data_IF_455118938958
#
_entry.id   IF_455118938958
#
_cell.length_a   1.000
_cell.length_b   1.000
_cell.length_c   1.000
_cell.angle_alpha   90.00
_cell.angle_beta   90.00
_cell.angle_gamma   90.00
#
_symmetry.space_group_name_H-M   'P 1'
#
loop_
_entity.id
_entity.type
_entity.pdbx_description
1 polymer ?
#
# COMPACT_ATOMS: atom_id res chain seq x y z
N UNK A 1 1.31 -2.89 -0.01
CA UNK A 1 2.16 -3.61 1.54
C UNK A 1 1.92 -2.58 2.46
N UNK A 2 2.82 -0.86 1.90
CA UNK A 2 2.67 0.01 2.96
C UNK A 2 1.72 0.81 3.68
N UNK A 3 0.19 0.63 2.79
CA UNK A 3 -0.77 1.20 3.05
C UNK A 3 -1.05 0.33 4.74
N UNK A 4 -1.15 -0.90 4.82
CA UNK A 4 -1.65 -1.68 5.94
C UNK A 4 -0.67 -1.31 7.18
N UNK A 5 0.43 -1.26 6.89
CA UNK A 5 1.57 -1.05 8.09
C UNK A 5 0.65 0.66 8.92
N UNK A 6 0.08 1.26 8.04
CA UNK A 6 -0.22 2.99 8.07
C UNK A 6 -1.63 3.29 9.06
N UNK A 7 -2.39 1.84 8.44
CA UNK A 7 -3.63 1.74 9.13
C UNK A 7 -4.10 0.52 9.97
N UNK A 8 -2.47 -0.15 10.49
CA UNK A 8 -2.76 -1.09 11.28
C UNK A 8 -2.95 -0.97 12.92
N UNK A 9 -4.07 -1.62 13.46
CA UNK A 9 -3.96 -1.81 14.85
C UNK A 9 -2.44 -2.47 15.75
N UNK A 10 -2.33 -1.99 17.00
CA UNK A 10 -1.60 -2.44 17.47
C UNK A 10 -1.25 -3.78 17.98
N UNK A 11 -2.30 -4.58 17.90
CA UNK A 11 -2.35 -5.84 17.74
C UNK A 11 -1.49 -6.63 16.91
N UNK A 12 -2.44 -6.18 15.68
CA UNK A 12 -1.79 -6.64 14.12
C UNK A 12 -0.08 -6.00 13.50
N UNK A 13 0.26 -4.81 14.30
CA UNK A 13 1.60 -4.88 14.50
C UNK A 13 2.33 -5.75 14.75
N UNK A 14 1.95 -6.04 16.31
CA UNK A 14 2.66 -6.94 17.01
C UNK A 14 3.30 -8.61 16.26
N UNK A 15 1.72 -8.55 16.00
CA UNK A 15 1.90 -9.83 15.27
C UNK A 15 2.53 -10.00 13.85
N UNK A 16 2.78 -9.50 13.24
CA UNK A 16 3.24 -9.07 12.09
C UNK A 16 4.92 -8.62 12.55
N UNK A 17 5.11 -8.33 14.07
CA UNK A 17 6.29 -7.70 14.34
C UNK A 17 6.94 -9.33 14.80
N UNK A 18 5.81 -10.04 15.56
CA UNK A 18 6.19 -11.28 15.94
C UNK A 18 6.92 -12.64 15.08
N UNK A 19 6.22 -12.20 13.29
CA UNK A 19 6.03 -13.17 12.79
C UNK A 19 6.91 -13.09 11.73
N UNK A 20 7.65 -11.81 11.91
CA UNK A 20 9.01 -11.48 10.53
C UNK A 20 10.39 -10.87 11.39
N UNK A 21 10.20 -10.27 12.78
CA UNK A 21 11.11 -10.56 13.63
C UNK A 21 12.20 -11.42 13.85
N UNK A 22 13.38 -11.02 13.16
CA UNK A 22 14.36 -12.46 13.49
C UNK A 22 16.02 -11.95 13.68
N UNK A 23 16.79 -12.43 14.81
CA UNK A 23 17.81 -11.62 15.41
C UNK A 23 19.29 -12.11 13.17
N UNK A 24 18.79 -13.20 13.15
CA UNK A 24 19.31 -13.45 12.10
C UNK A 24 19.69 -11.87 11.01
N UNK A 25 18.36 -11.36 10.65
CA UNK A 25 17.75 -9.93 9.85
C UNK A 25 18.16 -9.34 10.73
N UNK A 26 18.46 -8.80 12.23
CA UNK A 26 19.03 -7.94 12.55
C UNK A 26 20.70 -8.03 12.35
N UNK A 27 21.38 -8.76 12.74
CA UNK A 27 22.81 -9.05 12.42
C UNK A 27 22.98 -9.04 11.13
N UNK A 28 22.61 -9.35 9.77
CA UNK A 28 22.59 -9.14 8.33
C UNK A 28 22.27 -7.67 7.93
N UNK A 29 21.94 -6.85 8.65
CA UNK A 29 21.14 -5.29 8.52
C UNK A 29 22.49 -4.59 9.23
N UNK A 30 22.71 -5.15 10.46
CA UNK A 30 24.21 -4.52 11.25
C UNK A 30 25.33 -4.41 9.96
N UNK A 31 25.57 -5.97 9.62
CA UNK A 31 26.71 -6.26 8.93
C UNK A 31 26.82 -5.40 7.81
N UNK A 32 25.74 -5.05 6.56
CA UNK A 32 25.57 -4.27 5.96
C UNK A 32 26.12 -3.03 5.50
N UNK A 33 25.29 -2.22 7.01
CA UNK A 33 25.40 -1.02 7.29
C UNK A 33 27.19 -0.92 7.87
N UNK A 34 27.45 -1.82 8.63
CA UNK A 34 29.03 -1.78 8.92
C UNK A 34 29.94 -1.77 7.47
N UNK A 35 29.40 -2.29 6.69
CA UNK A 35 30.35 -2.60 5.02
C UNK A 35 30.09 -1.64 4.74
N UNK A 36 29.13 -0.70 4.48
CA UNK A 36 28.54 0.55 3.73
C UNK A 36 29.61 1.52 4.17
N UNK A 37 29.57 1.97 5.70
CA UNK A 37 30.39 2.57 6.33
C UNK A 37 32.19 2.27 6.16
N UNK A 38 32.18 1.08 6.13
CA UNK A 38 33.89 0.76 5.80
C UNK A 38 33.89 1.34 4.36
N UNK A 39 33.53 1.14 3.79
CA UNK A 39 33.47 1.06 2.02
C UNK A 39 33.93 2.99 1.83
N UNK A 40 32.59 3.50 2.76
CA UNK A 40 32.32 5.04 2.46
C UNK A 40 33.52 5.84 2.92
N UNK A 41 34.50 4.89 4.26
CA UNK A 41 35.88 5.69 4.63
C UNK A 41 36.97 5.45 4.20
N UNK A 42 36.59 4.48 2.70
CA UNK A 42 37.65 4.28 2.26
C UNK A 42 37.84 4.91 0.72
N UNK A 43 36.77 5.71 0.39
CA UNK A 43 36.50 6.71 -0.80
C UNK A 43 37.49 7.46 -0.43
N UNK A 44 38.06 7.65 -1.56
CA UNK A 44 39.72 8.83 -2.02
C UNK A 44 38.69 9.62 -2.62
N UNK A 45 38.72 10.97 -2.24
CA UNK A 45 38.17 12.98 -2.91
C UNK A 45 38.60 12.48 -4.40
N UNK A 46 37.99 12.42 -5.50
CA UNK A 46 38.13 12.56 -6.55
C UNK A 46 38.15 14.22 -7.06
N UNK A 47 39.44 14.57 -7.17
CA UNK A 47 39.58 15.89 -7.30
C UNK A 47 39.71 16.36 -8.90
N UNK A 48 38.63 17.28 -9.62
CA UNK A 48 37.52 17.59 -10.81
C UNK A 48 39.17 19.14 -10.76
N UNK A 49 39.85 19.31 -12.21
CA UNK A 49 40.46 20.50 -12.33
C UNK A 49 39.39 21.38 -12.16
N UNK A 50 39.46 22.56 -11.91
CA UNK A 50 38.79 23.74 -11.33
C UNK A 50 38.02 24.36 -12.85
N UNK A 51 38.56 23.91 -14.22
CA UNK A 51 37.46 24.68 -15.25
C UNK A 51 36.47 23.62 -15.74
N UNK A 52 36.52 22.07 -15.22
CA UNK A 52 35.80 21.01 -15.93
C UNK A 52 34.88 20.89 -14.50
N UNK A 53 35.03 21.64 -13.30
CA UNK A 53 34.39 21.15 -12.07
C UNK A 53 32.98 21.48 -12.27
N UNK A 54 32.26 22.69 -12.87
CA UNK A 54 30.81 23.19 -12.93
C UNK A 54 30.74 22.67 -14.68
N UNK A 55 31.29 22.18 -15.60
CA UNK A 55 31.03 21.90 -16.30
C UNK A 55 30.30 20.09 -16.23
N UNK A 56 30.90 19.68 -15.76
CA UNK A 56 31.08 18.10 -15.25
C UNK A 56 29.63 18.15 -14.15
N UNK A 57 29.66 19.09 -13.14
CA UNK A 57 28.65 19.22 -12.68
C UNK A 57 27.38 19.13 -12.89
N UNK A 58 27.22 20.18 -14.27
CA UNK A 58 26.42 20.92 -14.80
C UNK A 58 25.78 19.34 -15.71
N UNK A 59 27.17 18.77 -16.37
CA UNK A 59 26.43 17.46 -17.31
C UNK A 59 25.90 16.37 -16.77
N UNK A 60 26.00 16.36 -15.23
CA UNK A 60 25.76 15.12 -14.50
C UNK A 60 24.41 15.36 -13.44
N UNK A 61 24.11 16.66 -13.54
CA UNK A 61 22.47 17.66 -13.05
C UNK A 61 22.16 17.20 -14.61
N UNK A 62 22.21 17.59 -15.72
CA UNK A 62 21.51 17.43 -16.64
C UNK A 62 21.28 16.13 -17.27
N UNK A 63 22.41 15.21 -16.92
CA UNK A 63 22.03 13.87 -16.97
C UNK A 63 21.21 13.17 -16.33
N UNK A 64 21.23 13.08 -15.22
CA UNK A 64 20.42 12.73 -14.05
C UNK A 64 18.79 12.94 -13.83
N UNK A 65 18.92 14.70 -14.06
CA UNK A 65 17.76 15.07 -13.57
C UNK A 65 16.80 15.90 -14.77
N UNK A 66 17.71 17.23 -15.47
CA UNK A 66 17.01 17.59 -16.28
C UNK A 66 16.65 17.27 -17.66
N UNK A 67 17.24 15.98 -18.20
CA UNK A 67 17.11 15.34 -19.47
C UNK A 67 16.03 14.66 -19.26
N UNK A 68 15.53 13.64 -18.11
CA UNK A 68 14.36 12.94 -18.23
C UNK A 68 13.12 14.13 -18.07
N UNK A 69 13.24 15.22 -17.33
CA UNK A 69 12.68 16.08 -16.89
C UNK A 69 11.81 16.67 -18.50
N UNK A 70 13.22 17.33 -19.06
CA UNK A 70 12.99 18.12 -20.42
C UNK A 70 11.92 17.24 -21.29
N UNK A 71 12.51 15.91 -21.47
CA UNK A 71 12.60 14.91 -22.50
C UNK A 71 10.44 14.48 -22.20
N UNK A 72 9.90 14.35 -20.69
CA UNK A 72 8.92 13.95 -20.48
C UNK A 72 8.02 15.05 -20.47
N UNK A 73 8.41 16.85 -20.05
CA UNK A 73 7.51 17.80 -20.12
C UNK A 73 6.90 18.47 -21.98
N UNK A 74 8.17 18.43 -22.41
CA UNK A 74 8.00 18.89 -23.68
C UNK A 74 7.93 18.58 -24.85
N UNK A 75 8.45 17.23 -25.20
CA UNK A 75 8.04 16.28 -25.92
C UNK A 75 6.90 15.54 -25.63
N UNK A 76 6.10 14.90 -24.95
CA UNK A 76 5.15 14.29 -23.95
C UNK A 76 4.05 15.13 -23.72
N UNK A 77 4.21 16.58 -24.25
CA UNK A 77 3.08 17.34 -23.22
C UNK A 77 2.12 16.82 -22.31
N UNK A 78 3.42 16.23 -21.41
CA UNK A 78 2.71 15.76 -19.55
C UNK A 78 2.32 17.23 -18.97
N UNK A 79 1.51 17.10 -18.09
CA UNK A 79 1.61 17.48 -16.34
C UNK A 79 2.71 18.02 -16.21
N UNK A 80 2.94 18.65 -15.49
CA UNK A 80 4.38 19.20 -14.46
C UNK A 80 4.52 18.32 -13.70
N UNK A 81 3.17 18.07 -13.15
CA UNK A 81 2.65 17.20 -11.99
C UNK A 81 2.74 15.72 -12.14
N UNK A 82 2.35 15.03 -13.33
CA UNK A 82 2.92 13.93 -14.12
C UNK A 82 4.22 13.80 -14.23
N UNK A 83 4.85 14.43 -14.63
CA UNK A 83 6.50 14.22 -15.06
C UNK A 83 7.02 14.14 -13.41
N UNK A 84 6.84 15.21 -12.66
CA UNK A 84 6.97 14.99 -11.20
C UNK A 84 6.90 13.49 -10.72
N UNK A 85 5.93 12.80 -10.79
CA UNK A 85 5.32 11.30 -10.51
C UNK A 85 5.81 10.31 -11.02
N UNK A 86 6.37 10.81 -12.57
CA UNK A 86 7.38 9.75 -13.27
C UNK A 86 8.65 9.47 -12.80
N UNK A 87 9.50 10.73 -12.12
CA UNK A 87 10.51 10.85 -11.80
C UNK A 87 10.68 10.08 -10.36
N UNK A 88 9.49 10.39 -9.45
CA UNK A 88 9.41 10.01 -7.75
C UNK A 88 8.68 8.57 -8.10
N UNK A 89 8.51 7.89 -9.28
CA UNK A 89 8.07 6.32 -9.09
C UNK A 89 9.09 5.80 -9.56
N UNK A 90 10.42 6.36 -10.25
CA UNK A 90 11.99 5.58 -10.29
C UNK A 90 13.01 5.64 -9.44
N UNK A 91 12.08 6.67 -8.55
CA UNK A 91 13.11 6.80 -6.89
C UNK A 91 12.47 5.96 -5.60
N UNK A 92 11.35 5.83 -6.06
CA UNK A 92 9.76 4.51 -5.61
C UNK A 92 10.75 3.22 -5.21
N UNK A 93 11.39 2.72 -5.32
CA UNK A 93 11.55 1.19 -5.52
C UNK A 93 13.11 1.59 -4.44
N UNK A 94 13.69 2.67 -4.12
CA UNK A 94 14.66 2.78 -3.43
C UNK A 94 13.89 3.38 -2.11
N UNK A 95 14.62 2.51 -0.99
CA UNK A 95 14.60 2.91 0.50
C UNK A 95 15.55 4.23 0.75
N UNK A 96 15.01 5.67 1.34
CA UNK A 96 14.17 5.45 2.27
C UNK A 96 12.76 6.38 1.16
N UNK A 97 12.88 6.00 -0.14
CA UNK A 97 11.78 7.07 -0.96
C UNK A 97 10.69 6.00 -0.76
N UNK A 98 10.23 4.57 -1.05
CA UNK A 98 9.43 4.14 -0.86
C UNK A 98 8.40 4.43 0.36
N UNK A 99 8.89 5.21 1.43
CA UNK A 99 8.12 5.18 2.48
C UNK A 99 7.66 6.09 2.37
N UNK A 100 8.67 7.66 2.01
CA UNK A 100 7.68 8.82 1.58
C UNK A 100 6.48 8.68 0.43
N UNK A 101 6.86 7.62 -0.82
CA UNK A 101 5.87 7.63 -1.52
C UNK A 101 4.86 7.04 -0.89
N UNK A 102 4.77 6.02 -0.18
CA UNK A 102 3.96 5.16 0.18
C UNK A 102 3.13 6.01 1.33
N UNK A 103 3.65 6.61 1.86
CA UNK A 103 2.77 7.61 3.11
C UNK A 103 1.55 8.72 2.18
N UNK A 104 2.56 9.46 1.05
CA UNK A 104 1.60 10.31 0.44
C UNK A 104 0.23 9.57 -0.37
N UNK A 105 1.00 8.51 -0.68
CA UNK A 105 -0.26 7.99 -1.47
C UNK A 105 -1.25 7.14 -0.49
N UNK A 106 -1.13 6.99 0.26
CA UNK A 106 -1.96 6.06 1.81
C UNK A 106 -2.86 7.79 2.22
N UNK A 107 -2.24 8.97 2.12
CA UNK A 107 -2.87 10.57 2.67
C UNK A 107 -4.01 10.50 1.33
N UNK A 108 -3.42 10.65 -0.19
CA UNK A 108 -4.52 10.58 -1.09
C UNK A 108 -5.50 9.57 -1.74
N UNK A 109 -5.29 8.59 -0.60
CA UNK A 109 -6.41 7.59 -0.90
C UNK A 109 -7.71 7.74 0.30
N UNK A 110 -6.99 8.31 1.58
CA UNK A 110 -8.01 8.39 2.34
C UNK A 110 -9.02 9.52 2.21
N UNK A 111 -8.29 10.54 0.99
CA UNK A 111 -8.71 11.98 0.73
C UNK A 111 -10.07 11.33 -0.22
N UNK A 112 -9.87 10.41 -0.85
CA UNK A 112 -10.57 9.87 -1.54
C UNK A 112 -12.01 8.79 -1.14
N UNK A 113 -11.37 8.51 -0.49
CA UNK A 113 -12.67 7.73 0.59
C UNK A 113 -13.66 8.70 1.55
N UNK A 114 -12.62 9.76 2.37
CA UNK A 114 -13.42 10.70 2.88
C UNK A 114 -14.32 11.50 1.93
N UNK A 115 -13.88 11.78 0.85
CA UNK A 115 -14.87 12.60 -0.47
C UNK A 115 -15.97 11.52 -0.56
N UNK A 116 -15.74 10.56 -1.70
CA UNK A 116 -17.48 9.38 -1.18
C UNK A 116 -17.93 9.36 -0.09
N UNK A 117 -17.24 8.94 1.01
CA UNK A 117 -18.54 9.28 2.31
C UNK A 117 -18.91 10.39 2.06
N UNK A 118 -18.42 11.83 1.99
CA UNK A 118 -19.01 12.96 2.01
C UNK A 118 -20.47 13.07 0.95
N UNK A 119 -19.64 12.34 -0.24
CA UNK A 119 -21.16 12.44 -1.35
C UNK A 119 -21.61 11.84 -0.99
N UNK A 120 -22.02 10.65 -0.17
CA UNK A 120 -22.83 9.80 0.03
C UNK A 120 -23.80 10.03 1.07
N UNK A 121 -23.08 10.64 1.86
CA UNK A 121 -23.58 11.41 2.98
C UNK A 121 -24.71 12.71 2.51
N UNK A 122 -24.19 13.52 1.58
CA UNK A 122 -24.70 14.52 0.71
C UNK A 122 -26.21 14.05 0.14
N UNK A 123 -26.53 12.76 -0.03
CA UNK A 123 -27.57 12.42 -1.10
C UNK A 123 -28.82 12.80 -0.46
N UNK A 124 -30.04 12.72 -0.85
CA UNK A 124 -31.19 12.99 -0.36
C UNK A 124 -32.00 11.58 0.11
N UNK A 125 -32.42 11.73 1.16
CA UNK A 125 -33.10 10.18 1.36
C UNK A 125 -34.25 9.62 0.70
N UNK A 126 -34.26 8.28 0.58
CA UNK A 126 -34.70 7.54 -0.66
C UNK A 126 -36.59 8.06 -0.72
N UNK A 127 -36.71 8.20 -1.51
CA UNK A 127 -38.05 9.01 -1.75
C UNK A 127 -39.17 7.59 -1.67
N UNK A 128 -40.18 7.81 -0.77
CA UNK A 128 -41.36 6.61 -0.78
C UNK A 128 -40.50 6.01 0.02
N UNK A 129 -39.27 5.88 1.36
CA UNK A 129 -39.19 4.63 1.63
C UNK A 129 -40.15 4.25 3.08
N UNK A 130 -40.51 2.80 2.76
CA UNK A 130 -41.48 1.87 3.42
C UNK A 130 -40.49 0.74 4.06
N UNK A 131 -40.92 0.49 5.82
CA UNK A 131 -40.17 -0.19 6.60
C UNK A 131 -41.40 -1.31 6.23
N UNK A 132 -41.95 -2.20 5.94
CA UNK A 132 -42.64 -3.29 6.03
C UNK A 132 -42.24 -4.68 6.95
N UNK A 133 -41.18 -4.31 7.27
CA UNK A 133 -40.81 -5.58 8.47
C UNK A 133 -41.25 -5.86 9.86
N UNK A 134 -42.29 -4.09 9.96
CA UNK A 134 -42.75 -4.25 11.61
C UNK A 134 -41.88 -3.48 12.53
N UNK A 135 -42.50 -3.23 13.45
CA UNK A 135 -41.66 -2.37 14.64
C UNK A 135 -41.33 -3.17 16.17
N UNK A 136 -41.12 -4.48 15.91
CA UNK A 136 -40.75 -5.27 16.81
C UNK A 136 -38.98 -4.61 16.85
N UNK A 137 -38.16 -5.00 18.13
CA UNK A 137 -36.81 -4.60 18.21
C UNK A 137 -36.44 -5.15 17.41
N UNK A 138 -35.24 -5.51 16.66
CA UNK A 138 -34.10 -6.46 15.71
C UNK A 138 -32.84 -5.69 15.54
N UNK A 139 -31.92 -6.68 15.43
CA UNK A 139 -30.61 -6.75 15.29
C UNK A 139 -29.96 -7.35 14.23
N UNK A 140 -29.56 -5.94 12.90
CA UNK A 140 -28.96 -6.79 11.93
C UNK A 140 -27.14 -6.98 12.07
N UNK A 141 -27.04 -7.46 11.38
CA UNK A 141 -25.15 -8.14 11.29
C UNK A 141 -24.78 -8.17 10.01
N UNK A 142 -23.89 -7.11 9.44
CA UNK A 142 -22.83 -7.39 7.96
C UNK A 142 -22.07 -7.47 8.31
N UNK A 143 -20.96 -8.92 7.94
CA UNK A 143 -19.99 -9.13 8.23
C UNK A 143 -19.29 -9.04 6.78
N UNK A 144 -18.44 -8.12 6.28
CA UNK A 144 -18.04 -7.56 5.13
C UNK A 144 -16.33 -8.53 5.71
N UNK A 145 -15.83 -9.67 5.04
CA UNK A 145 -15.06 -10.30 4.72
C UNK A 145 -14.29 -9.76 4.05
N UNK A 146 -12.57 -9.99 3.96
CA UNK A 146 -11.33 -9.65 3.19
C UNK A 146 -10.94 -10.94 2.49
N UNK A 147 -10.55 -10.61 1.06
CA UNK A 147 -9.54 -11.50 0.20
C UNK A 147 -9.76 -12.79 0.36
N UNK A 148 -11.27 -13.13 0.44
CA UNK A 148 -11.57 -14.53 0.61
C UNK A 148 -12.11 -15.32 -0.72
N UNK A 149 -11.69 -16.12 -1.10
CA UNK A 149 -12.32 -16.33 -2.66
C UNK A 149 -12.62 -17.99 -2.24
N UNK A 150 -14.13 -17.86 -2.92
CA UNK A 150 -14.90 -19.18 -3.10
C UNK A 150 -14.12 -20.70 -3.02
N UNK A 151 -13.36 -20.57 -4.37
CA UNK A 151 -12.57 -21.80 -4.44
C UNK A 151 -11.65 -22.62 -3.38
N UNK A 152 -11.65 -21.71 -2.39
CA UNK A 152 -10.46 -22.09 -1.41
C UNK A 152 -11.36 -22.72 0.13
N UNK A 153 -13.02 -22.14 -0.14
CA UNK A 153 -13.75 -22.76 0.87
C UNK A 153 -14.04 -24.11 1.04
N UNK A 154 -14.02 -24.93 2.02
CA UNK A 154 -14.55 -25.92 1.71
C UNK A 154 -16.48 -26.45 1.47
N UNK A 155 -16.81 -24.99 2.09
CA UNK A 155 -18.42 -24.83 2.15
C UNK A 155 -18.26 -24.89 0.45
N UNK A 156 -17.62 -24.75 -0.55
CA UNK A 156 -18.25 -24.52 -1.69
C UNK A 156 -17.55 -25.71 -2.51
N UNK A 157 -17.03 -27.14 -1.75
CA UNK A 157 -16.66 -28.41 -2.60
C UNK A 157 -14.88 -28.03 -2.56
N UNK A 158 -14.23 -27.06 -1.95
CA UNK A 158 -12.86 -27.66 -2.05
C UNK A 158 -12.27 -28.46 -0.92
N UNK A 159 -11.87 -29.56 -1.56
CA UNK A 159 -11.44 -30.79 -1.26
C UNK A 159 -10.77 -31.13 0.14
N UNK A 160 -9.80 -29.65 0.60
CA UNK A 160 -9.70 -29.91 1.79
C UNK A 160 -10.27 -29.22 2.68
N UNK A 161 -10.70 -29.66 4.40
CA UNK A 161 -11.28 -28.91 4.85
C UNK A 161 -10.98 -27.71 5.51
N UNK A 162 -11.17 -26.51 4.68
CA UNK A 162 -10.46 -24.73 5.58
C UNK A 162 -12.00 -24.50 5.91
N UNK A 163 -12.66 -24.80 5.93
CA UNK A 163 -13.93 -23.62 6.45
C UNK A 163 -14.79 -25.19 7.66
N UNK A 164 -13.79 -25.53 8.34
CA UNK A 164 -14.86 -26.98 9.04
C UNK A 164 -16.06 -26.37 10.04
N UNK A 165 -16.04 -24.77 10.69
CA UNK A 165 -17.20 -24.48 11.58
C UNK A 165 -17.83 -24.24 10.22
N UNK A 166 -18.17 -23.32 9.73
CA UNK A 166 -19.11 -23.00 8.63
C UNK A 166 -19.93 -24.19 7.82
N UNK A 167 -18.52 -25.43 7.40
CA UNK A 167 -19.70 -26.92 7.14
C UNK A 167 -20.48 -27.11 8.05
N UNK A 168 -19.92 -27.81 9.61
CA UNK A 168 -20.80 -27.82 10.25
C UNK A 168 -22.01 -26.97 10.38
N UNK A 169 -21.85 -25.59 10.69
CA UNK A 169 -22.43 -24.62 10.91
C UNK A 169 -24.19 -25.00 9.32
N UNK A 170 -23.98 -25.45 8.08
CA UNK A 170 -24.46 -25.81 7.16
C UNK A 170 -24.82 -26.94 6.60
N UNK A 171 -24.40 -27.56 7.83
CA UNK A 171 -25.24 -29.08 7.80
C UNK A 171 -26.30 -29.42 9.16
N UNK A 172 -26.13 -28.71 9.99
CA UNK A 172 -26.96 -28.39 11.22
C UNK A 172 -28.20 -26.79 11.33
N UNK A 173 -27.98 -25.86 10.79
CA UNK A 173 -28.59 -25.04 11.07
C UNK A 173 -29.00 -24.93 9.49
N UNK A 174 -30.64 -25.39 10.14
CA UNK A 174 -31.02 -24.98 8.40
C UNK A 174 -31.68 -23.45 8.43
N UNK A 175 -31.24 -22.06 8.87
CA UNK A 175 -31.46 -21.03 8.76
C UNK A 175 -30.15 -20.50 8.17
N UNK A 176 -29.29 -20.57 8.18
CA UNK A 176 -27.79 -20.50 7.00
C UNK A 176 -28.27 -20.84 5.83
N UNK A 177 -28.58 -19.85 5.07
CA UNK A 177 -28.28 -19.83 3.64
C UNK A 177 -27.21 -19.27 2.43
N UNK A 178 -26.49 -21.02 1.69
CA UNK A 178 -25.48 -20.58 1.12
C UNK A 178 -25.69 -20.24 -0.11
N UNK A 179 -24.98 -19.23 -0.91
CA UNK A 179 -25.37 -18.49 -2.55
C UNK A 179 -24.11 -19.59 -3.37
N UNK A 180 -24.63 -19.98 -3.90
CA UNK A 180 -23.84 -20.80 -5.07
C UNK A 180 -23.71 -19.97 -6.47
#
# INVERSE_FOLDING_TARGET
VLFVMFDTNTNEASEYLSQYFSLKIVLIALAYTAMAVLLWTRLRPVYIPKPWRYIVSFALLYGLILHPIAMNTFIKNKPFEKTLDNLASRMEPAAPWQFLTGYYQYRQQLNSLTKLLNENNALPPLANFKDESGNEPRTLVLVIGESTQRGRMSLYGYPRETTPELDALHKTDPNLTVFN
#
